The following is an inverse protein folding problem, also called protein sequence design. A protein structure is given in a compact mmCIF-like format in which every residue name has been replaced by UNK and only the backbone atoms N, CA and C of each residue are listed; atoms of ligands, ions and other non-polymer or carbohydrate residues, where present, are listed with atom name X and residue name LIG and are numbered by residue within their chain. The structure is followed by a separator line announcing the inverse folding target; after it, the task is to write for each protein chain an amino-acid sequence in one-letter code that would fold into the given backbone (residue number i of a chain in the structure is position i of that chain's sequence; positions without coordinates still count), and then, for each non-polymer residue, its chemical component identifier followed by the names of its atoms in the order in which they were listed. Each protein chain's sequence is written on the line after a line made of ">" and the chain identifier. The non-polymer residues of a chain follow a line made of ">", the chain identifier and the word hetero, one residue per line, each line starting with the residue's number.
data_IF_819292854589
#
_entry.id   IF_819292854589
#
_cell.length_a   1.000
_cell.length_b   1.000
_cell.length_c   1.000
_cell.angle_alpha   90.00
_cell.angle_beta   90.00
_cell.angle_gamma   90.00
#
_symmetry.space_group_name_H-M   'P 1'
#
loop_
_entity.id
_entity.type
_entity.pdbx_description
1 polymer ?
#
# COMPACT_ATOMS: atom_id res chain seq x y z
N UNK A 1 8.17 38.21 -0.19
CA UNK A 1 8.87 38.24 -1.04
C UNK A 1 9.49 36.85 -0.88
N UNK A 2 9.27 36.39 -2.54
CA UNK A 2 10.36 35.09 -2.36
C UNK A 2 11.59 35.47 -2.22
N UNK A 3 12.68 34.74 -1.81
CA UNK A 3 14.35 34.80 -2.02
C UNK A 3 14.89 33.21 -1.61
N UNK A 4 16.13 33.05 -2.47
CA UNK A 4 16.77 32.37 -2.33
C UNK A 4 17.55 32.67 -1.19
N UNK A 5 17.83 32.56 -0.07
CA UNK A 5 18.51 33.33 1.28
C UNK A 5 19.73 31.88 1.29
N UNK A 6 20.69 31.88 2.30
CA UNK A 6 21.50 31.11 2.38
C UNK A 6 21.85 29.63 2.67
N UNK A 7 22.29 29.08 1.38
CA UNK A 7 22.27 27.78 0.81
C UNK A 7 22.50 26.48 2.35
N UNK A 8 23.21 27.36 3.17
CA UNK A 8 23.91 26.97 4.53
C UNK A 8 22.73 26.70 5.22
N UNK A 9 22.12 27.58 5.63
CA UNK A 9 20.86 27.43 6.26
C UNK A 9 19.71 27.05 5.63
N UNK A 10 19.46 27.14 4.41
CA UNK A 10 18.43 25.83 3.76
C UNK A 10 18.08 25.26 3.83
N UNK A 11 20.30 24.23 3.68
CA UNK A 11 20.50 22.72 3.71
C UNK A 11 20.29 22.04 5.30
N UNK A 12 20.50 23.14 6.81
CA UNK A 12 20.01 22.46 7.70
C UNK A 12 18.69 22.69 8.14
N UNK A 13 17.79 23.48 7.42
CA UNK A 13 16.10 23.49 7.62
C UNK A 13 15.61 22.50 6.74
N UNK A 14 16.22 22.32 5.88
CA UNK A 14 15.69 20.76 4.95
C UNK A 14 15.55 19.72 5.54
N UNK A 15 16.55 19.15 6.86
CA UNK A 15 16.06 18.35 7.79
C UNK A 15 14.82 18.27 7.86
N UNK A 16 14.20 19.15 8.45
CA UNK A 16 13.00 19.72 9.41
C UNK A 16 11.69 19.77 8.12
N UNK A 17 10.93 19.13 7.79
CA UNK A 17 10.06 19.18 6.76
C UNK A 17 9.72 20.08 7.06
N UNK A 18 9.11 21.14 5.76
CA UNK A 18 8.29 22.30 5.48
C UNK A 18 9.34 23.45 5.60
N UNK A 19 10.01 23.45 6.81
CA UNK A 19 10.83 24.39 7.03
C UNK A 19 11.60 24.94 6.13
N UNK A 20 12.26 24.82 5.32
CA UNK A 20 13.39 24.96 4.43
C UNK A 20 12.40 25.86 3.33
N UNK A 21 11.09 25.12 3.00
CA UNK A 21 10.06 25.97 2.21
C UNK A 21 9.80 27.50 2.39
N UNK A 22 9.31 27.38 3.96
CA UNK A 22 9.37 28.37 4.98
C UNK A 22 10.08 29.59 4.86
N UNK A 23 11.21 29.08 4.74
CA UNK A 23 12.74 29.88 4.84
C UNK A 23 12.85 30.66 3.72
N UNK A 24 12.39 29.66 2.52
CA UNK A 24 12.66 30.96 1.23
C UNK A 24 11.03 30.89 0.41
N UNK A 25 10.02 31.57 1.39
CA UNK A 25 9.26 32.42 1.33
C UNK A 25 7.58 31.52 0.79
N UNK A 26 7.84 30.21 0.80
CA UNK A 26 7.06 29.35 0.50
C UNK A 26 5.92 28.85 1.51
N UNK A 27 4.98 29.43 2.37
CA UNK A 27 4.17 29.47 3.42
C UNK A 27 3.37 28.08 3.61
N UNK A 28 2.59 27.73 2.29
CA UNK A 28 1.73 26.89 1.95
C UNK A 28 2.14 25.94 1.78
N UNK A 29 3.50 25.48 0.85
CA UNK A 29 3.92 24.57 0.81
C UNK A 29 4.18 24.34 1.73
N UNK A 30 4.99 24.55 2.52
CA UNK A 30 5.98 24.40 3.86
C UNK A 30 4.83 23.93 4.77
N UNK A 31 4.07 24.34 5.13
CA UNK A 31 2.67 24.48 6.22
C UNK A 31 2.30 23.05 5.62
N UNK A 32 1.88 22.85 4.87
CA UNK A 32 1.37 21.17 3.94
C UNK A 32 1.99 19.70 4.55
N UNK A 33 3.77 20.40 4.06
CA UNK A 33 4.79 19.15 4.41
C UNK A 33 4.81 19.01 5.99
N UNK A 34 4.70 20.06 6.72
CA UNK A 34 4.53 19.98 8.08
C UNK A 34 2.98 19.28 8.79
N UNK A 35 2.21 20.12 8.25
CA UNK A 35 1.36 19.09 8.49
C UNK A 35 0.81 17.39 7.95
N UNK A 36 1.49 16.92 7.15
CA UNK A 36 1.40 16.02 6.66
C UNK A 36 2.26 14.64 7.35
N UNK A 37 3.80 15.67 7.80
CA UNK A 37 4.53 15.06 8.69
C UNK A 37 4.08 14.35 10.28
N UNK A 38 3.76 15.77 10.81
CA UNK A 38 3.28 15.48 11.79
C UNK A 38 1.87 15.25 12.34
N UNK A 39 1.13 15.54 11.27
CA UNK A 39 -0.08 14.33 11.41
C UNK A 39 -0.27 12.94 11.13
N UNK A 40 1.21 12.36 10.61
CA UNK A 40 1.13 10.94 10.75
C UNK A 40 1.77 10.67 11.70
N UNK A 41 2.77 11.15 12.41
CA UNK A 41 3.33 11.18 13.79
C UNK A 41 2.22 11.17 14.54
N UNK A 42 1.41 12.46 14.81
CA UNK A 42 0.23 12.34 16.00
C UNK A 42 -1.06 11.28 15.52
N UNK A 43 -0.95 10.79 14.34
CA UNK A 43 -2.02 10.00 13.97
C UNK A 43 -1.40 8.13 14.35
N UNK A 44 0.01 8.06 14.60
CA UNK A 44 0.82 6.91 14.97
C UNK A 44 0.41 6.95 16.04
N UNK A 45 0.63 8.22 16.84
CA UNK A 45 1.12 8.37 18.23
C UNK A 45 -0.92 7.97 19.12
N UNK A 46 -1.63 8.29 18.44
CA UNK A 46 -2.64 8.69 19.09
C UNK A 46 -3.85 7.41 18.96
N UNK A 47 -3.25 6.79 17.93
CA UNK A 47 -4.23 5.21 16.96
C UNK A 47 -3.20 4.23 17.67
N UNK A 48 -2.40 4.33 18.00
CA UNK A 48 -0.71 3.40 18.44
C UNK A 48 -0.99 2.40 17.71
N UNK A 49 -0.48 2.91 16.48
CA UNK A 49 -0.47 2.23 15.40
C UNK A 49 1.21 2.81 14.24
N UNK A 50 1.65 1.94 15.27
CA UNK A 50 3.78 1.86 15.06
C UNK A 50 4.01 1.90 13.60
N UNK A 51 3.24 1.23 12.50
CA UNK A 51 3.60 0.96 11.15
C UNK A 51 3.30 2.41 10.81
N UNK A 52 2.60 3.40 11.34
CA UNK A 52 2.63 4.48 10.65
C UNK A 52 3.94 5.25 10.50
N UNK A 53 4.64 4.89 11.35
CA UNK A 53 6.14 5.99 11.16
C UNK A 53 6.96 5.48 9.97
N UNK A 54 6.89 4.49 9.10
CA UNK A 54 7.15 4.39 7.66
C UNK A 54 6.36 5.50 6.72
N UNK A 55 5.54 6.14 6.97
CA UNK A 55 4.75 6.93 6.38
C UNK A 55 5.22 8.16 6.37
N UNK A 56 5.74 8.38 7.88
CA UNK A 56 6.43 9.65 8.41
C UNK A 56 8.15 9.34 7.94
N UNK A 57 8.77 8.68 7.75
CA UNK A 57 9.48 8.90 6.97
C UNK A 57 9.98 8.57 5.26
N UNK A 58 8.91 8.00 5.04
CA UNK A 58 8.53 8.78 3.52
C UNK A 58 8.25 10.19 3.61
N UNK A 59 7.36 10.43 3.71
CA UNK A 59 7.07 12.05 3.89
C UNK A 59 7.98 13.03 4.37
N UNK A 60 9.61 12.76 5.10
CA UNK A 60 10.38 13.25 5.51
C UNK A 60 11.23 13.07 4.52
N UNK A 61 11.38 11.83 4.00
CA UNK A 61 12.67 12.10 2.85
C UNK A 61 12.12 12.91 1.44
N UNK A 62 10.59 13.19 1.36
CA UNK A 62 9.86 13.55 0.39
C UNK A 62 10.12 15.25 0.47
N UNK A 63 10.27 15.71 1.82
CA UNK A 63 10.07 16.88 2.04
C UNK A 63 11.41 17.76 1.88
N UNK A 64 12.42 16.57 2.16
CA UNK A 64 13.85 17.07 2.14
C UNK A 64 14.05 17.23 1.01
N UNK A 65 14.13 15.96 0.22
CA UNK A 65 14.20 16.20 -1.62
C UNK A 65 13.68 17.47 -2.23
N UNK A 66 12.30 17.58 -1.62
CA UNK A 66 11.40 18.61 -2.59
C UNK A 66 12.26 20.33 -1.64
N UNK A 67 12.38 20.39 -0.39
CA UNK A 67 13.46 21.45 -0.39
C UNK A 67 14.72 22.02 -0.80
N UNK A 68 15.79 20.57 -1.50
CA UNK A 68 16.49 20.61 -1.93
C UNK A 68 16.56 20.67 -3.60
N UNK A 69 15.38 20.03 -4.20
CA UNK A 69 15.09 20.40 -5.70
C UNK A 69 14.65 22.20 -5.86
N UNK A 70 13.36 22.67 -5.28
CA UNK A 70 13.39 23.78 -4.77
C UNK A 70 14.59 25.20 -4.87
N UNK A 71 15.28 24.52 -3.99
CA UNK A 71 16.43 25.69 -4.00
C UNK A 71 17.66 25.78 -4.85
N UNK A 72 17.55 24.42 -5.83
CA UNK A 72 18.61 24.65 -7.01
C UNK A 72 17.47 24.71 -8.54
N UNK A 73 16.85 24.82 -8.46
CA UNK A 73 15.55 25.05 -9.73
C UNK A 73 15.75 26.37 -9.67
N UNK A 74 16.39 26.76 -11.15
CA UNK A 74 16.39 28.16 -11.90
C UNK A 74 15.48 29.28 -10.83
N UNK A 75 16.36 30.65 -11.07
CA UNK A 75 15.97 32.09 -10.56
C UNK A 75 14.73 32.04 -10.91
N UNK A 76 14.63 31.85 -12.64
CA UNK A 76 13.10 32.37 -13.20
C UNK A 76 11.75 31.54 -12.51
N UNK A 77 12.71 29.98 -12.73
CA UNK A 77 11.43 29.15 -12.42
C UNK A 77 10.99 29.62 -10.64
N UNK A 78 11.77 29.66 -9.91
CA UNK A 78 11.56 29.84 -8.52
C UNK A 78 10.47 31.10 -8.19
N UNK A 79 11.05 32.49 -8.99
CA UNK A 79 9.91 33.14 -9.08
C UNK A 79 8.77 33.38 -9.34
N UNK A 80 8.19 32.51 -10.38
CA UNK A 80 7.04 32.17 -11.13
C UNK A 80 6.36 31.13 -10.14
N UNK A 81 7.46 29.92 -9.75
CA UNK A 81 6.69 29.01 -8.92
C UNK A 81 5.58 29.74 -7.65
N UNK A 82 4.24 29.39 -7.49
CA UNK A 82 2.97 29.62 -6.57
C UNK A 82 3.30 29.11 -5.70
N UNK A 83 3.14 29.85 -3.94
CA UNK A 83 2.85 29.39 -3.07
C UNK A 83 1.29 28.96 -3.00
N UNK A 84 1.01 27.63 -3.21
CA UNK A 84 -0.18 26.78 -2.73
C UNK A 84 0.17 25.52 -1.96
N UNK A 85 -0.90 25.20 -1.58
CA UNK A 85 -1.25 23.70 -0.90
C UNK A 85 -0.62 22.90 -1.54
N UNK A 86 -0.02 21.75 -1.01
CA UNK A 86 0.55 20.78 -1.89
C UNK A 86 -0.66 19.86 -2.06
N UNK A 87 -1.55 19.78 -1.20
CA UNK A 87 -2.75 18.86 -0.99
C UNK A 87 -3.90 20.67 -1.38
N UNK A 88 -4.71 20.45 -2.57
CA UNK A 88 -5.74 21.03 -2.54
C UNK A 88 -6.84 20.15 -2.49
N UNK A 89 -7.59 20.55 -1.40
CA UNK A 89 -8.96 19.29 -1.10
C UNK A 89 -10.03 19.51 -1.72
N UNK A 90 -10.04 20.28 -2.83
CA UNK A 90 -11.06 21.06 -4.18
C UNK A 90 -10.44 19.95 -4.86
N UNK A 91 -9.38 19.77 -5.65
CA UNK A 91 -8.22 18.70 -6.53
C UNK A 91 -8.87 17.41 -5.79
N UNK A 92 -8.91 16.83 -4.72
CA UNK A 92 -9.08 15.80 -4.12
C UNK A 92 -10.17 15.51 -4.37
N UNK A 93 -11.28 15.95 -4.42
CA UNK A 93 -13.07 15.92 -4.72
C UNK A 93 -13.04 15.96 -6.17
N UNK A 94 -12.47 16.96 -6.77
CA UNK A 94 -12.78 17.11 -8.65
C UNK A 94 -11.58 16.43 -9.23
N UNK A 95 -11.01 16.08 -8.81
CA UNK A 95 -9.89 15.21 -9.96
C UNK A 95 -10.58 13.79 -10.35
N UNK A 96 -11.11 13.93 -11.45
CA UNK A 96 -11.75 12.97 -12.56
C UNK A 96 -13.06 11.62 -11.76
N UNK A 97 -13.74 11.68 -12.41
CA UNK A 97 -14.92 10.72 -12.13
C UNK A 97 -13.98 9.30 -11.94
N UNK A 98 -13.71 8.89 -12.47
CA UNK A 98 -13.09 7.55 -12.84
C UNK A 98 -12.08 7.55 -11.77
N UNK A 99 -10.79 7.99 -11.74
CA UNK A 99 -9.44 8.18 -10.88
C UNK A 99 -10.16 8.06 -9.79
N UNK A 100 -10.86 8.97 -9.62
CA UNK A 100 -11.28 9.50 -7.53
C UNK A 100 -12.12 8.65 -7.18
N UNK A 101 -13.01 7.56 -8.51
CA UNK A 101 -13.62 6.64 -8.04
C UNK A 101 -12.79 5.07 -7.45
N UNK A 102 -12.09 5.10 -8.10
CA UNK A 102 -10.92 3.59 -7.88
C UNK A 102 -10.27 4.09 -6.21
N UNK A 103 -9.90 5.19 -6.17
CA UNK A 103 -8.74 5.86 -5.02
C UNK A 103 -9.97 5.87 -4.05
N UNK A 104 -11.34 6.66 -4.41
CA UNK A 104 -11.73 6.19 -2.98
C UNK A 104 -12.39 5.02 -2.26
N UNK A 105 -12.49 4.19 -3.12
CA UNK A 105 -12.88 2.85 -3.08
C UNK A 105 -12.05 1.96 -1.82
N UNK A 106 -10.50 2.24 -2.48
CA UNK A 106 -9.53 1.80 -1.85
C UNK A 106 -9.31 2.66 -0.70
N UNK A 107 -9.31 4.06 -0.26
CA UNK A 107 -9.25 4.62 0.92
C UNK A 107 -10.28 4.01 1.92
N UNK A 108 -11.19 4.23 1.45
CA UNK A 108 -12.40 3.56 2.19
C UNK A 108 -12.39 2.13 2.53
N UNK A 109 -12.05 1.43 2.33
CA UNK A 109 -12.19 0.30 2.94
C UNK A 109 -10.51 -0.18 3.60
N UNK A 110 -9.69 0.92 3.38
CA UNK A 110 -8.28 0.76 4.10
C UNK A 110 -8.92 1.36 5.23
N UNK A 111 -9.68 2.64 5.74
CA UNK A 111 -10.29 3.50 6.80
C UNK A 111 -11.24 2.30 7.52
N UNK A 112 -12.35 1.43 6.45
CA UNK A 112 -12.87 0.87 7.25
C UNK A 112 -12.65 -0.40 8.21
N UNK A 113 -11.33 -1.20 7.49
CA UNK A 113 -10.57 -1.49 8.03
C UNK A 113 -10.02 -1.39 9.02
N UNK A 114 -9.18 -0.26 9.29
CA UNK A 114 -8.18 0.65 10.14
C UNK A 114 -9.49 1.08 11.61
N UNK A 115 -10.59 1.45 10.91
CA UNK A 115 -11.87 1.70 12.00
C UNK A 115 -12.03 0.32 12.93
N UNK A 116 -12.21 -1.03 12.15
CA UNK A 116 -12.23 -2.44 12.90
C UNK A 116 -11.39 -2.52 13.91
N UNK A 117 -10.07 -2.81 13.14
CA UNK A 117 -8.99 -2.77 14.34
C UNK A 117 -8.72 -1.90 15.62
N UNK A 118 -9.01 -0.75 15.61
CA UNK A 118 -8.82 0.44 16.59
C UNK A 118 -10.17 -0.37 17.37
N UNK A 119 -11.90 -0.74 17.01
CA UNK A 119 -12.51 -0.85 17.66
C UNK A 119 -12.25 -1.92 18.29
N UNK A 120 -11.85 -3.11 17.46
CA UNK A 120 -11.43 -3.99 18.23
C UNK A 120 -10.19 -4.41 19.61
N UNK A 121 -9.34 -3.44 18.98
CA UNK A 121 -8.33 -3.28 20.12
C UNK A 121 -8.54 -2.27 21.22
N UNK A 122 -9.42 -1.67 21.33
CA UNK A 122 -10.70 -0.42 22.28
C UNK A 122 -10.95 -1.59 23.34
N UNK A 123 -11.95 -2.64 22.35
CA UNK A 123 -12.84 -3.18 22.93
C UNK A 123 -11.99 -4.20 23.80
N UNK A 124 -10.64 -4.66 23.32
CA UNK A 124 -9.58 -5.45 24.00
C UNK A 124 -9.55 -4.71 25.27
N UNK A 125 -8.52 -3.49 25.48
CA UNK A 125 -8.26 -2.65 26.44
C UNK A 125 -9.51 -2.90 27.28
N UNK A 126 -10.95 -2.41 27.11
CA UNK A 126 -12.51 -2.95 28.13
C UNK A 126 -12.78 -3.65 28.96
N UNK A 127 -12.24 -5.53 28.35
CA UNK A 127 -12.56 -6.15 28.90
C UNK A 127 -11.29 -6.56 29.62
N UNK A 128 -10.31 -6.18 29.44
CA UNK A 128 -9.01 -5.69 30.32
C UNK A 128 -8.86 -5.73 31.72
N UNK A 129 -10.37 -4.61 31.80
CA UNK A 129 -10.40 -3.62 33.13
C UNK A 129 -11.59 -4.71 34.28
N UNK A 130 -12.20 -5.94 33.65
CA UNK A 130 -13.23 -6.85 34.09
C UNK A 130 -12.95 -8.04 34.68
N UNK A 131 -11.32 -8.24 34.00
CA UNK A 131 -10.66 -9.53 34.30
C UNK A 131 -9.54 -9.51 35.26
N UNK A 132 -9.44 -10.65 36.28
CA UNK A 132 -8.88 -10.81 37.36
C UNK A 132 -7.34 -11.32 37.25
N UNK A 133 -5.87 -10.61 37.84
CA UNK A 133 -4.94 -10.71 37.19
C UNK A 133 -4.17 -11.87 36.37
N UNK A 134 -4.72 -13.09 36.76
CA UNK A 134 -4.06 -14.22 36.37
C UNK A 134 -4.40 -14.70 34.64
N UNK A 135 -6.03 -14.18 34.65
CA UNK A 135 -6.89 -14.08 33.18
C UNK A 135 -6.20 -13.33 32.27
N UNK A 136 -5.70 -11.49 32.68
CA UNK A 136 -4.89 -10.37 32.34
C UNK A 136 -3.62 -11.40 31.83
N UNK A 137 -2.54 -12.08 31.87
CA UNK A 137 -1.67 -12.61 31.51
C UNK A 137 -1.80 -13.09 30.19
N UNK A 138 -2.94 -13.93 30.16
CA UNK A 138 -3.32 -15.13 29.03
C UNK A 138 -3.61 -13.88 27.77
N UNK A 139 -4.71 -14.08 28.51
CA UNK A 139 -5.80 -12.26 27.68
C UNK A 139 -4.63 -11.79 26.62
N UNK A 140 -3.68 -10.77 27.67
CA UNK A 140 -2.75 -10.38 26.73
C UNK A 140 -2.45 -10.70 25.61
N UNK A 141 -1.52 -11.57 25.89
CA UNK A 141 -0.85 -12.54 24.98
C UNK A 141 -2.15 -13.26 23.33
N UNK A 142 -2.91 -13.99 24.47
CA UNK A 142 -3.87 -14.15 23.18
C UNK A 142 -4.45 -13.11 22.17
N UNK A 143 -4.92 -11.94 22.95
CA UNK A 143 -5.01 -10.62 22.43
C UNK A 143 -4.08 -9.85 21.27
N UNK A 144 -3.05 -10.11 21.59
CA UNK A 144 -2.02 -9.73 20.51
C UNK A 144 -2.13 -10.40 19.57
N UNK A 145 -1.63 -12.04 19.47
CA UNK A 145 -1.29 -13.09 18.52
C UNK A 145 -2.55 -13.09 17.70
N UNK A 146 -4.31 -12.74 18.15
CA UNK A 146 -5.00 -13.52 17.45
C UNK A 146 -4.97 -12.45 16.14
N UNK A 147 -4.84 -10.95 15.47
CA UNK A 147 -5.15 -10.39 14.62
C UNK A 147 -4.17 -10.85 13.33
N UNK A 148 -2.77 -10.80 14.19
CA UNK A 148 -1.90 -11.15 13.34
C UNK A 148 -1.80 -12.62 12.68
N UNK A 149 -2.16 -13.59 12.98
CA UNK A 149 -2.93 -14.78 12.98
C UNK A 149 -3.91 -14.72 12.44
N UNK A 150 -4.75 -14.09 12.06
CA UNK A 150 -6.21 -13.60 11.10
C UNK A 150 -5.73 -13.11 9.76
N UNK A 151 -4.40 -12.15 9.66
CA UNK A 151 -3.87 -11.62 8.70
C UNK A 151 -3.33 -12.54 7.82
N UNK A 152 -2.40 -13.38 9.04
CA UNK A 152 -1.42 -14.23 8.46
C UNK A 152 -2.23 -15.66 7.61
N UNK A 153 -3.03 -15.96 8.26
CA UNK A 153 -4.32 -17.11 7.58
C UNK A 153 -4.55 -16.12 6.05
N UNK A 154 -5.35 -14.78 5.82
CA UNK A 154 -5.54 -14.03 4.88
C UNK A 154 -4.29 -14.14 4.27
N UNK A 155 -3.39 -14.10 4.51
CA UNK A 155 -2.01 -13.78 3.71
C UNK A 155 -2.01 -15.27 2.56
N UNK A 156 -2.22 -16.16 3.24
CA UNK A 156 -1.48 -17.72 3.17
C UNK A 156 -3.12 -17.62 1.76
N UNK A 157 -4.39 -17.29 2.50
CA UNK A 157 -4.83 -18.02 1.59
C UNK A 157 -5.20 -16.93 0.27
N UNK A 158 -4.45 -15.69 0.03
CA UNK A 158 -4.38 -15.11 -1.47
C UNK A 158 -3.23 -15.94 -2.30
N UNK A 159 -2.48 -16.44 -1.03
CA UNK A 159 -1.33 -16.82 -1.89
C UNK A 159 -1.44 -18.04 -2.67
N UNK A 160 -2.21 -18.87 -2.29
CA UNK A 160 -3.23 -19.64 -2.88
C UNK A 160 -3.96 -19.57 -3.63
N UNK A 161 -4.73 -18.59 -3.94
CA UNK A 161 -5.58 -18.16 -4.93
C UNK A 161 -4.94 -17.80 -6.32
N UNK A 162 -3.60 -16.85 -5.67
CA UNK A 162 -2.60 -16.97 -6.71
C UNK A 162 -1.64 -17.75 -7.72
N UNK A 163 -1.43 -18.80 -6.48
CA UNK A 163 -1.24 -20.29 -7.54
C UNK A 163 -1.70 -20.73 -8.31
N UNK A 164 -2.96 -20.96 -7.93
CA UNK A 164 -4.13 -21.97 -8.33
C UNK A 164 -4.69 -20.64 -9.80
N UNK A 165 -4.24 -19.44 -9.76
CA UNK A 165 -4.49 -18.49 -10.67
C UNK A 165 -3.29 -18.93 -12.23
N UNK A 166 -2.37 -19.25 -11.85
CA UNK A 166 -1.22 -19.15 -12.45
C UNK A 166 -1.31 -20.80 -13.13
N UNK A 167 -1.91 -21.97 -12.40
CA UNK A 167 -2.28 -23.38 -13.14
C UNK A 167 -2.71 -23.19 -14.16
N UNK A 168 -4.00 -22.35 -14.18
CA UNK A 168 -5.12 -22.06 -15.32
C UNK A 168 -4.63 -21.46 -16.34
N UNK A 169 -3.70 -20.28 -16.43
CA UNK A 169 -2.98 -20.45 -17.31
C UNK A 169 -1.83 -21.23 -18.40
N UNK A 170 -0.84 -21.54 -17.30
CA UNK A 170 -0.28 -22.91 -17.85
C UNK A 170 -0.85 -23.97 -18.35
N UNK A 171 -1.97 -24.61 -18.16
CA UNK A 171 -2.84 -25.86 -18.51
C UNK A 171 -4.13 -25.67 -19.00
N UNK A 172 -4.40 -24.39 -18.81
CA UNK A 172 -5.30 -23.77 -20.04
C UNK A 172 -5.06 -24.35 -21.64
N UNK A 173 -4.28 -23.74 -22.14
CA UNK A 173 -4.04 -24.07 -23.46
C UNK A 173 -4.16 -25.85 -23.64
N UNK A 174 -3.25 -26.27 -23.05
CA UNK A 174 -2.85 -27.97 -23.49
C UNK A 174 -3.85 -28.82 -23.15
N UNK A 175 -5.21 -28.16 -22.98
CA UNK A 175 -6.34 -29.34 -22.74
C UNK A 175 -7.44 -28.89 -23.83
N UNK A 176 -7.21 -28.00 -24.74
CA UNK A 176 -8.33 -27.86 -25.35
C UNK A 176 -7.44 -28.63 -26.76
N UNK A 177 -6.71 -28.47 -27.47
CA UNK A 177 -6.22 -29.33 -28.35
C UNK A 177 -5.85 -30.66 -28.29
N UNK A 178 -6.06 -31.43 -27.62
CA UNK A 178 -6.08 -32.66 -26.65
C UNK A 178 -7.69 -33.25 -26.93
N UNK A 179 -8.26 -32.36 -27.16
CA UNK A 179 -10.03 -32.64 -27.41
C UNK A 179 -10.23 -32.47 -28.81
N UNK A 180 -9.36 -32.08 -29.58
CA UNK A 180 -9.82 -32.30 -31.41
C UNK A 180 -8.72 -33.20 -31.61
N UNK A 181 -7.67 -33.66 -31.55
CA UNK A 181 -7.15 -34.71 -31.91
C UNK A 181 -7.39 -36.24 -31.84
N UNK A 182 -8.05 -36.10 -30.36
CA UNK A 182 -8.48 -37.40 -30.00
C UNK A 182 -10.07 -38.32 -31.31
N UNK A 183 -10.21 -37.67 -31.88
CA UNK A 183 -11.44 -37.51 -32.71
C UNK A 183 -11.35 -38.24 -34.15
N UNK A 184 -10.39 -38.82 -34.92
CA UNK A 184 -10.02 -39.32 -36.07
C UNK A 184 -9.56 -40.03 -36.01
N UNK A 185 -9.42 -41.19 -35.67
CA UNK A 185 -9.00 -42.79 -35.88
C UNK A 185 -9.94 -43.85 -36.06
N UNK A 186 -10.72 -44.02 -36.75
CA UNK A 186 -11.45 -45.28 -36.63
C UNK A 186 -11.86 -46.00 -38.24
N UNK A 187 -11.05 -46.83 -38.51
CA UNK A 187 -11.44 -47.46 -39.65
C UNK A 187 -9.86 -48.56 -40.04
N UNK A 188 -10.28 -49.80 -39.79
CA UNK A 188 -9.71 -50.41 -41.34
C UNK A 188 -8.63 -51.62 -40.05
N UNK A 189 -9.13 -52.79 -39.26
CA UNK A 189 -8.21 -54.08 -39.01
C UNK A 189 -9.01 -55.02 -39.66
N UNK A 190 -8.52 -55.50 -40.14
CA UNK A 190 -8.54 -57.13 -40.40
C UNK A 190 -7.65 -57.54 -41.37
N UNK A 191 -6.33 -58.03 -41.78
CA UNK A 191 -5.78 -58.80 -41.84
C UNK A 191 -4.81 -60.05 -41.42
N UNK A 192 -5.45 -61.43 -42.02
CA UNK A 192 -5.51 -62.66 -41.95
C UNK A 192 -4.18 -63.32 -41.88
N UNK A 193 -3.84 -64.15 -41.10
CA UNK A 193 -2.54 -64.98 -40.49
C UNK A 193 -2.80 -66.48 -41.18
N UNK A 194 -2.19 -67.11 -42.03
CA UNK A 194 -1.94 -68.71 -41.52
C UNK A 194 -1.55 -69.39 -43.34
N UNK A 195 -0.26 -69.37 -43.48
CA UNK A 195 -0.10 -70.63 -43.63
C UNK A 195 1.68 -70.57 -44.18
N UNK A 196 2.04 -71.81 -43.84
CA UNK A 196 3.64 -72.03 -44.00
C UNK A 196 4.47 -72.23 -42.94
N UNK A 197 5.29 -73.05 -42.43
CA UNK A 197 5.57 -74.62 -42.65
C UNK A 197 6.71 -75.02 -42.01
N UNK A 198 6.67 -76.28 -41.11
CA UNK A 198 7.76 -77.02 -40.63
C UNK A 198 7.08 -78.35 -40.86
N UNK A 199 8.43 -79.06 -41.21
CA UNK A 199 9.36 -80.67 -41.17
C UNK A 199 8.53 -81.18 -39.76
#
# INVERSE_FOLDING_TARGET
>A
MKNKKSGFWNFILSWIPGCSEMYMGFMKMGLSLMAVFWGIILASIVLNLGPLMFLAMIAWFYSFFHARNMYHMDDELFRVTEDRYLFDVDSLTASSEKIAKRYRKIIAIVLVVLGIVLVFRGLYSAVEFVLPEIVKAIYRRAAYYLPQVIVGIGIIAIGKVMLDGKKKELYGDDAEDRKQDGGVMQDGSEENNGTERNE
#
